data_IF_539423188976
#
_entry.id   IF_539423188976
#
_cell.length_a   1.000
_cell.length_b   1.000
_cell.length_c   1.000
_cell.angle_alpha   90.00
_cell.angle_beta   90.00
_cell.angle_gamma   90.00
#
_symmetry.space_group_name_H-M   'P 1'
#
loop_
_entity.id
_entity.type
_entity.pdbx_description
1 polymer ?
#
# COMPACT_ATOMS: atom_id res chain seq x y z
N UNK A 1 17.31 -13.94 -10.21
CA UNK A 1 18.31 -12.50 -9.68
C UNK A 1 17.10 -11.08 -10.62
N UNK A 2 16.24 -11.14 -10.71
CA UNK A 2 15.89 -9.98 -11.88
C UNK A 2 14.71 -9.52 -11.12
N UNK A 3 14.42 -8.39 -10.61
CA UNK A 3 13.12 -7.65 -10.21
C UNK A 3 14.12 -6.37 -9.31
N UNK A 4 14.73 -5.81 -10.06
CA UNK A 4 15.65 -5.19 -8.93
C UNK A 4 14.89 -3.57 -9.41
N UNK A 5 13.86 -2.77 -10.15
CA UNK A 5 13.94 -1.97 -10.63
C UNK A 5 12.28 -1.80 -11.28
N UNK A 6 11.55 -2.67 -10.97
CA UNK A 6 10.14 -2.52 -11.74
C UNK A 6 9.25 -1.12 -11.10
N UNK A 7 10.02 0.20 -11.12
CA UNK A 7 9.63 1.09 -10.95
C UNK A 7 9.86 1.33 -9.35
N UNK A 8 10.61 2.05 -8.88
CA UNK A 8 10.50 2.50 -7.51
C UNK A 8 9.38 3.02 -6.97
N UNK A 9 8.21 2.38 -6.69
CA UNK A 9 7.05 2.56 -5.71
C UNK A 9 7.14 3.31 -4.49
N UNK A 10 6.69 4.66 -4.47
CA UNK A 10 6.71 5.12 -2.82
C UNK A 10 5.30 4.76 -2.54
N UNK A 11 5.90 3.34 -1.51
CA UNK A 11 4.74 2.92 -0.71
C UNK A 11 4.33 3.85 0.35
N UNK A 12 4.93 4.88 0.94
CA UNK A 12 4.26 5.63 1.72
C UNK A 12 3.86 6.72 0.85
N UNK A 13 3.66 6.96 -0.31
CA UNK A 13 2.68 7.66 -0.75
C UNK A 13 1.85 7.24 -1.79
N UNK A 14 2.01 5.77 -1.53
CA UNK A 14 0.50 4.47 -1.95
C UNK A 14 -0.39 4.28 -0.57
N UNK A 15 0.38 4.44 0.61
CA UNK A 15 -0.49 4.71 2.03
C UNK A 15 -1.04 5.91 2.46
N UNK A 16 -0.60 6.83 1.90
CA UNK A 16 -0.79 8.05 2.12
C UNK A 16 -0.25 8.69 3.45
N UNK A 17 0.84 8.28 3.66
CA UNK A 17 2.39 8.31 4.95
C UNK A 17 3.42 9.09 4.74
N UNK A 18 3.86 9.62 5.46
CA UNK A 18 5.47 9.79 5.45
C UNK A 18 6.65 8.81 5.48
N UNK A 19 7.59 9.11 4.96
CA UNK A 19 8.59 8.29 5.19
C UNK A 19 9.08 7.64 6.50
N UNK A 20 9.13 8.51 7.14
CA UNK A 20 9.23 8.61 8.66
C UNK A 20 8.14 7.66 9.28
N UNK A 21 7.11 7.28 8.90
CA UNK A 21 6.14 6.64 9.64
C UNK A 21 6.13 5.58 10.48
N UNK A 22 5.87 5.30 11.86
CA UNK A 22 6.07 3.84 12.41
C UNK A 22 5.70 3.10 11.97
N UNK A 23 5.54 1.59 12.51
CA UNK A 23 4.77 0.40 11.82
C UNK A 23 3.56 0.74 12.35
N UNK A 24 3.12 1.17 13.55
CA UNK A 24 1.75 1.49 13.97
C UNK A 24 1.08 2.12 13.40
N UNK A 25 1.50 4.03 12.55
CA UNK A 25 0.68 4.70 11.62
C UNK A 25 0.51 4.08 10.35
N UNK A 26 1.53 2.62 9.83
CA UNK A 26 2.01 2.09 8.41
C UNK A 26 0.25 0.80 8.85
N UNK A 27 0.17 0.38 9.77
CA UNK A 27 -0.73 -0.59 9.62
C UNK A 27 -2.15 0.39 9.97
N UNK A 28 -1.84 1.37 10.40
CA UNK A 28 -3.76 2.61 10.48
C UNK A 28 -3.73 2.67 9.26
N UNK A 29 -2.53 3.19 8.32
CA UNK A 29 -3.12 3.85 7.54
C UNK A 29 -3.07 2.54 5.87
N UNK A 30 -2.85 1.53 6.31
CA UNK A 30 -3.21 0.33 5.52
C UNK A 30 -4.88 0.14 5.59
N UNK A 31 -5.17 0.22 6.97
CA UNK A 31 -6.36 -0.80 7.46
C UNK A 31 -7.73 0.33 6.63
N UNK A 32 -7.12 1.66 6.86
CA UNK A 32 -7.99 3.00 6.10
C UNK A 32 -7.87 2.74 4.60
N UNK A 33 -7.21 2.50 3.83
CA UNK A 33 -6.85 2.44 2.61
C UNK A 33 -7.83 1.08 1.95
N UNK A 34 -7.90 -0.07 2.49
CA UNK A 34 -8.37 -0.77 2.55
C UNK A 34 -9.76 -1.12 2.18
N UNK A 35 -10.38 -0.16 3.21
CA UNK A 35 -11.45 0.05 3.67
C UNK A 35 -12.22 0.94 2.30
N UNK A 36 -11.22 1.82 2.35
CA UNK A 36 -11.42 3.18 0.71
C UNK A 36 -11.41 2.16 -0.66
N UNK A 37 -10.96 1.23 -0.18
CA UNK A 37 -10.36 0.61 -1.90
C UNK A 37 -11.22 -0.76 -2.11
N UNK A 38 -11.36 -1.42 -0.91
CA UNK A 38 -12.03 -2.99 -1.33
C UNK A 38 -12.95 -3.01 -2.47
N UNK A 39 -12.19 -4.14 -3.20
CA UNK A 39 -12.89 -4.47 -4.34
C UNK A 39 -14.39 -4.51 -4.19
N UNK A 40 -15.27 -5.52 -3.32
CA UNK A 40 -16.51 -5.40 -3.50
C UNK A 40 -16.98 -4.20 -3.15
N UNK A 41 -16.76 -3.10 -3.29
CA UNK A 41 -17.17 -1.94 -3.34
C UNK A 41 -17.08 -1.30 -4.76
N UNK A 42 -16.10 -1.25 -5.45
CA UNK A 42 -16.33 -0.86 -6.66
C UNK A 42 -14.74 -1.84 -7.56
N UNK A 43 -15.43 -2.10 -8.59
CA UNK A 43 -14.42 -3.30 -9.23
C UNK A 43 -13.21 -2.62 -9.81
N UNK A 44 -13.67 -1.43 -10.40
CA UNK A 44 -12.45 -0.16 -10.79
C UNK A 44 -11.26 -0.32 -9.47
N UNK A 45 -11.19 -0.41 -8.42
CA UNK A 45 -10.38 -0.32 -7.20
C UNK A 45 -9.53 -1.58 -6.89
N UNK A 46 -9.60 -2.54 -7.88
CA UNK A 46 -8.59 -3.56 -7.86
C UNK A 46 -7.13 -3.28 -7.49
N UNK A 47 -7.20 -2.30 -8.80
CA UNK A 47 -5.54 -2.29 -9.02
C UNK A 47 -5.05 -1.21 -7.82
N UNK A 48 -5.61 -0.75 -7.15
CA UNK A 48 -5.44 0.53 -5.83
C UNK A 48 -4.95 -0.37 -4.98
N UNK A 49 -5.93 -1.92 -4.78
CA UNK A 49 -6.06 -3.06 -3.54
C UNK A 49 -4.60 -3.91 -3.63
N UNK A 50 -4.36 -3.99 -4.56
CA UNK A 50 -3.08 -5.03 -4.86
C UNK A 50 -1.81 -3.92 -4.57
N UNK A 51 -1.87 -2.61 -5.22
CA UNK A 51 -0.94 -1.83 -4.79
C UNK A 51 -0.42 -1.98 -3.16
N UNK A 52 -1.88 -1.61 -2.69
CA UNK A 52 -1.80 -1.48 -0.97
C UNK A 52 -1.02 -2.47 -0.03
N UNK A 53 -1.93 -3.92 -0.55
CA UNK A 53 -1.05 -4.99 -0.18
C UNK A 53 0.48 -5.00 -0.09
N UNK A 54 0.63 -4.51 -1.66
CA UNK A 54 2.29 -4.76 -2.07
C UNK A 54 2.93 -3.98 -0.87
N UNK A 55 2.61 -2.29 -0.90
CA UNK A 55 3.04 -1.52 -0.31
C UNK A 55 2.89 -1.92 1.67
N UNK A 56 1.76 -2.65 1.78
CA UNK A 56 2.42 -2.94 3.61
C UNK A 56 3.14 -4.03 3.66
N UNK A 57 3.21 -5.04 2.69
CA UNK A 57 4.33 -6.07 2.93
C UNK A 57 5.22 -5.77 2.95
N UNK A 58 6.04 -4.69 1.51
CA UNK A 58 6.96 -4.49 1.82
C UNK A 58 7.69 -3.30 2.79
N UNK A 59 6.74 -2.82 3.56
CA UNK A 59 6.98 -1.27 4.66
C UNK A 59 6.87 -2.41 5.79
N UNK A 60 6.18 -3.34 6.33
CA UNK A 60 6.38 -4.06 7.73
C UNK A 60 7.39 -5.54 7.53
N UNK A 61 7.68 -6.01 6.30
CA UNK A 61 9.46 -6.71 6.58
C UNK A 61 10.29 -5.98 7.68
#
# INVERSE_FOLDING_TARGET
>A
MLNMVKYIRDYYKILGINEFADKKTIKKAYKRAVLKYHPDKNANTKKHFTLINEAYTVLMD
#
